data_IF_431327138289
#
_entry.id   IF_431327138289
#
_cell.length_a   1.000
_cell.length_b   1.000
_cell.length_c   1.000
_cell.angle_alpha   90.00
_cell.angle_beta   90.00
_cell.angle_gamma   90.00
#
_symmetry.space_group_name_H-M   'P 1'
#
loop_
_entity.id
_entity.type
_entity.pdbx_description
1 polymer ?
#
# COMPACT_ATOMS: atom_id res chain seq x y z
N UNK A 1 2.28 -4.98 -9.25
CA UNK A 1 1.47 -5.74 -7.91
C UNK A 1 1.56 -7.17 -8.29
N UNK A 2 0.45 -7.39 -6.95
CA UNK A 2 0.60 -8.88 -6.91
C UNK A 2 -0.92 -9.50 -6.14
N UNK A 3 -0.93 -10.97 -6.63
CA UNK A 3 -1.87 -11.39 -6.67
C UNK A 3 -2.31 -12.65 -5.53
N UNK A 4 -3.16 -12.80 -4.67
CA UNK A 4 -2.90 -13.95 -3.63
C UNK A 4 -3.86 -15.70 -4.30
N UNK A 5 -3.53 -16.40 -4.31
CA UNK A 5 -4.22 -17.66 -4.82
C UNK A 5 -4.99 -18.74 -4.06
N UNK A 6 -6.20 -19.18 -3.62
CA UNK A 6 -6.32 -20.39 -3.39
C UNK A 6 -6.41 -21.54 -4.59
N UNK A 7 -5.21 -22.05 -4.41
CA UNK A 7 -5.10 -23.16 -5.73
C UNK A 7 -5.11 -22.41 -7.43
N UNK A 8 -6.11 -22.56 -7.89
CA UNK A 8 -6.10 -21.76 -8.99
C UNK A 8 -6.88 -20.58 -9.11
N UNK A 9 -7.72 -19.90 -7.54
CA UNK A 9 -8.94 -19.64 -7.73
C UNK A 9 -7.60 -18.08 -6.88
N UNK A 10 -8.31 -16.78 -7.78
CA UNK A 10 -8.07 -15.48 -7.06
C UNK A 10 -8.91 -15.35 -6.35
N UNK A 11 -7.73 -14.58 -4.86
CA UNK A 11 -8.58 -14.48 -3.61
C UNK A 11 -8.39 -13.01 -3.12
N UNK A 12 -7.20 -12.77 -3.87
CA UNK A 12 -7.20 -11.05 -3.18
C UNK A 12 -5.68 -10.54 -4.07
N UNK A 13 -5.30 -9.04 -4.07
CA UNK A 13 -4.41 -8.56 -4.48
C UNK A 13 -4.33 -7.52 -3.59
N UNK A 14 -2.79 -6.56 -3.81
CA UNK A 14 -2.17 -5.28 -3.81
C UNK A 14 -1.78 -4.38 -4.57
N UNK A 15 -1.55 -3.31 -5.12
CA UNK A 15 -1.48 -2.77 -5.98
C UNK A 15 -1.06 -1.54 -5.86
N UNK A 16 -0.02 -0.54 -6.52
CA UNK A 16 -0.10 0.68 -6.09
C UNK A 16 1.46 0.55 -7.31
N UNK A 17 2.06 2.28 -7.33
CA UNK A 17 3.21 2.45 -7.96
C UNK A 17 4.51 2.79 -7.40
N UNK A 18 5.37 3.28 -8.04
CA UNK A 18 6.79 3.43 -7.70
C UNK A 18 7.06 4.62 -8.32
N UNK A 19 7.40 5.65 -7.46
CA UNK A 19 7.89 7.64 -7.32
C UNK A 19 8.84 7.76 -6.74
N UNK A 20 9.50 8.81 -6.89
CA UNK A 20 10.39 9.61 -6.27
C UNK A 20 9.88 10.18 -5.15
N UNK A 21 8.40 10.92 -5.48
CA UNK A 21 7.82 11.70 -4.30
C UNK A 21 7.10 11.07 -3.17
N UNK A 22 8.09 12.04 -1.96
CA UNK A 22 8.07 11.44 -0.87
C UNK A 22 6.48 11.54 -0.53
N UNK A 23 6.02 11.71 -0.72
CA UNK A 23 4.02 11.75 -0.52
C UNK A 23 2.84 11.36 -1.55
N UNK A 24 1.90 10.40 -0.84
CA UNK A 24 0.97 10.16 -1.55
C UNK A 24 -0.32 11.01 -1.98
N UNK A 25 -0.49 11.23 -3.13
CA UNK A 25 -1.20 11.95 -3.19
C UNK A 25 -2.26 11.63 -3.81
N UNK A 26 -3.65 12.32 -4.41
CA UNK A 26 -4.84 11.97 -4.97
C UNK A 26 -4.18 11.93 -6.59
N UNK A 27 -3.62 12.36 -7.15
CA UNK A 27 -3.27 12.77 -8.89
C UNK A 27 -2.37 11.38 -9.25
N UNK A 28 -2.08 10.61 -8.27
CA UNK A 28 -0.87 9.80 -8.58
C UNK A 28 -2.36 8.66 -8.74
N UNK A 29 -3.73 8.58 -8.47
CA UNK A 29 -4.69 7.39 -8.51
C UNK A 29 -5.09 7.61 -9.96
N UNK A 30 -5.08 8.95 -10.63
CA UNK A 30 -5.84 9.00 -11.73
C UNK A 30 -4.87 9.39 -12.90
N UNK A 31 -3.53 9.26 -12.63
CA UNK A 31 -2.65 9.99 -13.59
C UNK A 31 -1.36 8.52 -13.25
N UNK A 32 -1.28 7.74 -14.59
CA UNK A 32 -0.55 6.40 -14.17
C UNK A 32 1.11 7.24 -14.59
N UNK A 33 0.97 8.07 -15.69
CA UNK A 33 2.38 8.64 -16.20
C UNK A 33 2.96 9.32 -15.02
N UNK A 34 3.02 9.36 -13.47
CA UNK A 34 3.44 9.69 -12.65
C UNK A 34 4.20 8.35 -12.27
N UNK A 35 4.42 7.08 -12.91
CA UNK A 35 4.86 6.02 -11.99
C UNK A 35 6.41 6.30 -12.80
N UNK A 36 7.07 6.12 -11.76
CA UNK A 36 8.44 5.78 -12.23
C UNK A 36 8.85 4.63 -12.08
N UNK A 37 9.35 3.69 -12.66
CA UNK A 37 9.77 2.49 -12.37
C UNK A 37 11.33 1.90 -11.44
N UNK A 38 12.40 3.69 -11.74
CA UNK A 38 13.11 3.65 -10.69
C UNK A 38 13.11 4.27 -9.87
N UNK A 39 11.70 4.80 -9.32
CA UNK A 39 11.41 5.85 -8.12
C UNK A 39 11.65 5.05 -6.45
N UNK A 40 12.03 5.99 -5.55
CA UNK A 40 12.80 5.35 -4.71
C UNK A 40 11.75 4.95 -3.28
N UNK A 41 10.19 5.05 -3.67
CA UNK A 41 8.87 4.66 -2.73
C UNK A 41 8.36 3.78 -3.72
N UNK A 42 7.97 3.16 -2.65
CA UNK A 42 7.14 1.94 -3.46
C UNK A 42 5.40 2.42 -2.80
N UNK A 43 4.44 3.13 -3.61
CA UNK A 43 3.45 3.28 -3.05
C UNK A 43 2.24 1.81 -3.15
N UNK A 44 1.30 2.44 -2.13
CA UNK A 44 0.38 1.48 -1.77
C UNK A 44 -0.75 1.87 -2.41
N UNK A 45 -1.61 1.54 -3.18
CA UNK A 45 -2.81 2.38 -3.98
C UNK A 45 -4.25 1.30 -3.26
N UNK A 46 -3.93 -0.22 -3.25
CA UNK A 46 -5.39 -0.85 -3.23
C UNK A 46 -4.63 -2.20 -2.67
N UNK A 47 -5.73 -2.50 -1.60
CA UNK A 47 -5.36 -4.23 -1.14
C UNK A 47 -6.97 -4.96 -0.97
N UNK A 48 -7.22 -5.81 -1.39
CA UNK A 48 -8.33 -6.19 -1.15
C UNK A 48 -8.11 -7.93 -1.27
N UNK A 49 -9.82 -8.59 -0.34
CA UNK A 49 -9.54 -10.08 -0.14
C UNK A 49 -10.86 -10.05 -0.38
N UNK A 50 -11.00 -11.66 -1.34
CA UNK A 50 -12.81 -11.68 -1.34
C UNK A 50 -13.25 -11.65 0.33
N UNK A 51 -14.31 -11.78 0.14
CA UNK A 51 -15.39 -11.76 1.14
C UNK A 51 -15.12 -13.01 2.10
N UNK A 52 -15.37 -14.50 1.57
CA UNK A 52 -14.59 -15.72 2.49
C UNK A 52 -13.61 -15.67 2.47
N UNK A 53 -12.50 -15.01 1.86
CA UNK A 53 -11.40 -15.26 2.89
C UNK A 53 -10.43 -14.58 3.42
N UNK A 54 -11.59 -13.10 3.85
CA UNK A 54 -11.32 -12.23 5.04
C UNK A 54 -11.03 -12.84 6.48
N UNK A 55 -10.27 -12.23 7.40
CA UNK A 55 -10.13 -12.84 8.45
C UNK A 55 -9.04 -14.01 8.44
N UNK A 56 -8.24 -14.41 7.47
CA UNK A 56 -7.63 -15.61 7.10
C UNK A 56 -6.23 -15.32 7.14
N UNK A 57 -6.17 -13.84 7.46
CA UNK A 57 -4.19 -13.79 6.86
C UNK A 57 -4.08 -13.05 5.96
N UNK A 58 -4.77 -13.44 4.64
CA UNK A 58 -4.81 -13.34 3.38
C UNK A 58 -3.84 -11.64 2.75
N UNK A 59 -4.59 -10.85 3.06
CA UNK A 59 -4.29 -9.24 3.24
C UNK A 59 -2.87 -8.91 3.99
N UNK A 60 -2.78 -9.51 5.33
CA UNK A 60 -1.08 -10.10 5.42
C UNK A 60 -0.02 -9.85 5.01
N UNK A 61 -0.46 -11.22 4.58
CA UNK A 61 0.50 -12.03 3.41
C UNK A 61 1.05 -10.98 2.23
N UNK A 62 -0.02 -10.47 1.69
CA UNK A 62 0.01 -9.63 0.80
C UNK A 62 0.74 -8.49 0.99
N UNK A 63 0.62 -7.66 1.89
CA UNK A 63 1.40 -6.72 2.66
C UNK A 63 2.74 -6.44 2.72
N UNK A 64 3.13 -8.19 3.46
CA UNK A 64 4.84 -8.65 3.73
C UNK A 64 5.11 -9.37 2.59
N UNK A 65 4.58 -9.43 1.81
CA UNK A 65 5.46 -10.07 0.04
C UNK A 65 5.43 -8.50 -0.40
N UNK A 66 4.48 -7.99 -0.50
CA UNK A 66 4.80 -6.30 -0.95
C UNK A 66 6.13 -5.81 -0.40
N UNK A 67 6.03 -5.49 0.75
CA UNK A 67 7.09 -5.04 1.85
C UNK A 67 8.78 -5.45 0.88
N UNK A 68 8.70 -6.90 1.02
CA UNK A 68 10.07 -7.60 0.74
C UNK A 68 10.43 -7.45 -0.72
N UNK A 69 9.32 -7.28 -1.64
CA UNK A 69 9.27 -7.17 -3.44
C UNK A 69 9.95 -5.51 -3.09
N UNK A 70 9.54 -4.43 -2.66
CA UNK A 70 10.25 -3.17 -2.39
C UNK A 70 12.06 -3.27 -2.15
N UNK A 71 11.93 -3.67 -0.51
CA UNK A 71 13.29 -4.47 -0.17
C UNK A 71 14.31 -4.80 -1.28
N UNK A 72 13.99 -5.68 -2.14
CA UNK A 72 14.23 -6.59 -3.10
C UNK A 72 14.74 -5.64 -3.98
N UNK A 73 14.18 -4.60 -4.54
CA UNK A 73 13.89 -3.81 -5.30
C UNK A 73 14.96 -2.75 -5.16
N UNK A 74 15.00 -2.42 -3.95
CA UNK A 74 16.38 -1.26 -3.38
C UNK A 74 15.48 -0.33 -3.15
N UNK A 75 14.09 -0.04 -2.99
CA UNK A 75 13.73 0.86 -2.82
C UNK A 75 13.54 1.60 -1.55
N UNK A 76 13.76 2.66 -1.11
CA UNK A 76 13.99 3.47 0.14
C UNK A 76 13.01 3.38 1.22
N UNK A 77 11.32 3.06 0.70
CA UNK A 77 10.47 2.75 1.67
C UNK A 77 9.23 2.10 0.49
N UNK A 78 8.50 1.88 1.73
CA UNK A 78 7.04 1.88 1.35
C UNK A 78 6.15 3.02 1.85
N UNK A 79 4.83 3.40 0.99
CA UNK A 79 4.44 4.63 1.54
C UNK A 79 2.84 4.45 1.39
N UNK A 80 1.82 4.20 2.28
CA UNK A 80 0.01 4.29 2.00
C UNK A 80 -0.41 5.27 2.82
N UNK A 81 -1.73 5.78 2.28
CA UNK A 81 -2.59 6.32 2.84
C UNK A 81 -3.80 5.51 3.87
N UNK A 82 -4.43 5.42 5.12
CA UNK A 82 -5.25 4.83 5.25
C UNK A 82 -6.48 5.49 6.66
N UNK A 83 -7.73 5.22 6.58
CA UNK A 83 -8.39 5.87 7.56
C UNK A 83 -7.74 5.61 9.01
N UNK A 84 -8.54 6.27 9.84
CA UNK A 84 -8.12 5.93 11.26
C UNK A 84 -8.16 4.72 12.00
N UNK A 85 -8.84 4.38 11.51
CA UNK A 85 -9.37 2.83 11.99
C UNK A 85 -8.70 1.90 11.51
N UNK A 86 -7.67 1.89 10.91
CA UNK A 86 -6.59 1.10 9.87
C UNK A 86 -5.30 1.38 10.40
N UNK A 87 -4.86 2.45 11.27
CA UNK A 87 -3.54 3.07 11.74
C UNK A 87 -2.73 2.02 12.55
N UNK A 88 -3.68 1.36 13.37
CA UNK A 88 -3.05 0.26 13.97
C UNK A 88 -3.04 -1.04 13.69
N UNK A 89 -3.52 -1.46 12.19
CA UNK A 89 -3.15 -2.43 11.87
C UNK A 89 -1.87 -2.82 10.63
N UNK A 90 -1.91 -1.36 10.63
CA UNK A 90 -0.74 -0.93 9.53
C UNK A 90 0.37 -0.93 10.18
N UNK A 91 0.47 -0.72 11.33
CA UNK A 91 1.52 -0.27 12.12
C UNK A 91 2.19 -1.72 12.67
N UNK A 92 1.33 -2.86 12.63
CA UNK A 92 2.07 -4.39 12.83
C UNK A 92 2.90 -4.28 11.97
N UNK A 93 2.84 -4.22 10.69
CA UNK A 93 3.97 -4.45 9.73
C UNK A 93 5.19 -3.43 9.68
N UNK A 94 5.29 -2.31 10.46
CA UNK A 94 6.17 -1.25 10.58
C UNK A 94 5.82 -0.29 10.18
N UNK A 95 4.69 0.22 9.49
CA UNK A 95 4.19 1.20 9.34
C UNK A 95 4.62 2.64 10.62
N UNK A 96 4.88 4.28 10.19
CA UNK A 96 4.76 4.97 11.27
C UNK A 96 3.83 5.32 10.28
N UNK A 97 2.91 5.83 11.20
CA UNK A 97 1.73 7.04 11.37
C UNK A 97 2.36 8.69 11.31
N UNK A 98 2.81 9.25 9.67
CA UNK A 98 3.23 10.48 9.81
C UNK A 98 1.99 11.74 9.84
N UNK A 99 0.59 11.39 10.00
CA UNK A 99 -0.19 12.42 10.91
C UNK A 99 -1.36 12.55 9.23
N UNK A 100 -1.82 13.47 9.39
CA UNK A 100 -2.92 13.97 8.21
C UNK A 100 -2.56 14.07 6.89
N UNK A 101 -3.00 12.92 6.24
CA UNK A 101 -2.65 12.91 4.62
C UNK A 101 -3.51 14.15 3.85
N UNK A 102 -2.79 14.42 2.75
CA UNK A 102 -3.13 15.81 2.05
C UNK A 102 -4.29 15.18 1.10
N UNK A 103 -4.46 14.17 0.94
CA UNK A 103 -5.96 13.28 0.75
C UNK A 103 -6.94 13.50 1.04
N UNK A 104 -7.98 13.88 0.29
CA UNK A 104 -9.24 14.12 0.61
C UNK A 104 -10.07 13.46 0.14
N UNK A 105 -9.53 12.07 -0.60
CA UNK A 105 -10.59 11.07 -1.76
C UNK A 105 -11.67 10.61 -0.89
N UNK A 106 -12.94 11.02 -1.43
CA UNK A 106 -14.39 10.62 -0.47
C UNK A 106 -14.35 11.37 0.10
N UNK A 107 -13.63 12.57 0.63
CA UNK A 107 -14.16 13.76 1.80
C UNK A 107 -14.20 13.02 3.27
N UNK A 108 -13.21 11.69 3.13
CA UNK A 108 -12.67 11.17 4.23
C UNK A 108 -11.73 11.82 4.97
N UNK A 109 -11.26 11.75 6.17
CA UNK A 109 -10.05 11.77 6.87
C UNK A 109 -9.18 10.92 6.53
N UNK A 110 -7.50 10.95 5.57
CA UNK A 110 -6.87 10.12 5.39
C UNK A 110 -5.60 10.40 6.22
N UNK A 111 -4.50 9.11 6.69
CA UNK A 111 -3.59 9.29 7.29
C UNK A 111 -2.55 8.46 5.98
N UNK A 112 -1.43 9.47 6.37
CA UNK A 112 0.21 9.02 5.30
C UNK A 112 0.56 7.98 6.56
N UNK A 113 1.24 6.64 6.04
CA UNK A 113 1.86 6.11 6.83
C UNK A 113 3.17 5.25 6.15
N UNK A 114 3.93 5.24 6.76
CA UNK A 114 5.65 4.97 6.10
C UNK A 114 6.17 3.88 6.40
N UNK A 115 6.75 2.71 5.72
CA UNK A 115 8.23 2.18 6.09
C UNK A 115 9.22 3.06 5.64
N UNK A 116 10.52 3.26 6.64
CA UNK A 116 11.67 3.09 6.28
C UNK A 116 12.89 1.87 6.04
N UNK A 117 13.53 1.77 5.05
CA UNK A 117 14.59 0.07 4.61
C UNK A 117 15.38 0.55 5.65
#
# INVERSE_FOLDING_TARGET
FLIAFDGDTPIGFIDGFVTDDEVLTDEMFADASMHNPHGAWQMIFGLNTLPKYRNRGVGGQLIEAFIELAREEKRKGVILTCKEEKIHYYAKFGFVNEGESISDHGGAKWYQMRIVF
#
